data_IF_813353396722
#
_entry.id   IF_813353396722
#
_cell.length_a   1.000
_cell.length_b   1.000
_cell.length_c   1.000
_cell.angle_alpha   90.00
_cell.angle_beta   90.00
_cell.angle_gamma   90.00
#
_symmetry.space_group_name_H-M   'P 1'
#
loop_
_entity.id
_entity.type
_entity.pdbx_description
1 polymer ?
#
# COMPACT_ATOMS: atom_id res chain seq x y z
N UNK A 1 -8.33 -9.75 -26.99
CA UNK A 1 -6.98 -11.32 -27.27
C UNK A 1 -5.47 -10.61 -26.28
N UNK A 2 -5.08 -11.41 -25.10
CA UNK A 2 -4.13 -11.38 -24.54
C UNK A 2 -2.92 -12.44 -24.63
N UNK A 3 -1.81 -11.08 -25.93
CA UNK A 3 -0.86 -12.46 -26.22
C UNK A 3 -0.02 -12.97 -24.80
N UNK A 4 0.95 -13.59 -24.98
CA UNK A 4 1.48 -14.47 -23.47
C UNK A 4 2.40 -13.40 -22.90
N UNK A 5 2.65 -12.17 -23.89
CA UNK A 5 3.55 -11.37 -23.60
C UNK A 5 2.95 -10.20 -23.04
N UNK A 6 1.55 -9.79 -23.53
CA UNK A 6 0.90 -8.67 -22.65
C UNK A 6 0.28 -9.58 -20.88
N UNK A 7 0.00 -10.70 -21.23
CA UNK A 7 -0.33 -11.56 -20.14
C UNK A 7 1.01 -11.53 -18.95
N UNK A 8 1.67 -11.79 -19.18
CA UNK A 8 3.39 -11.68 -18.47
C UNK A 8 3.26 -10.08 -17.68
N UNK A 9 2.93 -8.89 -18.74
CA UNK A 9 3.47 -7.92 -18.59
C UNK A 9 1.89 -7.39 -17.16
N UNK A 10 1.25 -8.20 -17.22
CA UNK A 10 -0.60 -7.55 -15.95
C UNK A 10 0.02 -8.45 -15.05
N UNK A 11 0.78 -10.11 -14.91
CA UNK A 11 1.10 -10.41 -14.01
C UNK A 11 2.30 -9.76 -13.13
N UNK A 12 3.45 -9.31 -13.82
CA UNK A 12 4.31 -8.31 -12.93
C UNK A 12 3.45 -7.16 -12.77
N UNK A 13 2.47 -6.25 -13.15
CA UNK A 13 2.29 -5.46 -12.66
C UNK A 13 1.28 -5.55 -11.54
N UNK A 14 0.31 -6.69 -11.57
CA UNK A 14 -0.91 -7.40 -10.52
C UNK A 14 0.50 -7.41 -8.96
N UNK A 15 1.56 -8.47 -9.60
CA UNK A 15 2.53 -8.81 -8.22
C UNK A 15 3.19 -7.32 -7.72
N UNK A 16 3.52 -6.36 -8.47
CA UNK A 16 4.10 -5.19 -7.58
C UNK A 16 3.25 -4.32 -6.92
N UNK A 17 1.82 -4.33 -7.86
CA UNK A 17 0.42 -3.82 -6.75
C UNK A 17 0.27 -4.90 -5.56
N UNK A 18 0.70 -5.83 -5.31
CA UNK A 18 0.31 -6.77 -4.17
C UNK A 18 1.68 -6.24 -2.92
N UNK A 19 2.30 -6.33 -3.68
CA UNK A 19 4.07 -5.68 -2.66
C UNK A 19 3.79 -5.01 -1.80
N UNK A 20 2.96 -3.04 -3.34
CA UNK A 20 2.61 -2.01 -2.44
C UNK A 20 1.62 -2.17 -1.33
N UNK A 21 0.56 -3.17 -2.01
CA UNK A 21 -0.69 -3.33 -0.69
C UNK A 21 -0.39 -3.38 0.89
N UNK A 22 1.04 -4.75 0.68
CA UNK A 22 1.34 -4.85 1.87
C UNK A 22 2.48 -4.03 2.52
N UNK A 23 3.24 -3.28 1.84
CA UNK A 23 3.46 -2.28 2.86
C UNK A 23 2.65 -0.90 3.24
N UNK A 24 1.86 -0.83 2.47
CA UNK A 24 0.60 0.39 2.62
C UNK A 24 0.03 -0.41 4.37
N UNK A 25 -0.35 -1.82 4.00
CA UNK A 25 -1.16 -2.26 4.72
C UNK A 25 -0.71 -2.88 6.34
N UNK A 26 1.03 -2.16 6.13
CA UNK A 26 2.03 -3.45 6.90
C UNK A 26 1.58 -2.54 8.42
N UNK A 27 1.92 -2.72 9.53
CA UNK A 27 1.83 -2.57 11.13
C UNK A 27 2.83 -1.43 11.17
N UNK A 28 3.42 -1.69 10.53
CA UNK A 28 4.70 0.04 10.82
C UNK A 28 3.92 0.90 10.31
N UNK A 29 3.07 1.28 9.12
CA UNK A 29 2.91 1.90 8.35
C UNK A 29 1.38 2.56 8.78
N UNK A 30 0.79 1.55 9.67
CA UNK A 30 -0.47 1.75 10.27
C UNK A 30 0.03 2.24 11.66
N UNK A 31 0.77 2.37 12.87
CA UNK A 31 1.09 2.56 13.73
C UNK A 31 1.55 4.34 13.41
N UNK A 32 2.57 4.54 12.70
CA UNK A 32 2.72 5.97 11.93
C UNK A 32 1.63 6.90 11.86
N UNK A 33 1.08 6.29 11.14
CA UNK A 33 -0.92 7.04 10.45
C UNK A 33 -1.32 7.09 11.99
N UNK A 34 -1.12 6.37 12.51
CA UNK A 34 -2.13 6.59 14.26
C UNK A 34 -1.42 7.09 14.86
N UNK A 35 -0.18 7.54 14.98
CA UNK A 35 0.50 8.14 15.77
C UNK A 35 0.81 10.11 14.93
N UNK A 36 0.32 10.04 13.92
CA UNK A 36 0.28 11.40 13.48
C UNK A 36 -1.23 11.64 13.41
N UNK A 37 -2.37 10.68 13.70
CA UNK A 37 -3.84 11.28 13.55
C UNK A 37 -3.64 11.76 14.99
N UNK A 38 -3.22 10.83 16.64
CA UNK A 38 -3.12 10.83 17.92
C UNK A 38 -3.03 12.54 17.78
N UNK A 39 -1.53 12.83 17.51
CA UNK A 39 -0.84 13.86 17.46
C UNK A 39 -1.67 15.62 16.85
N UNK A 40 -2.38 15.12 15.45
CA UNK A 40 -3.22 16.09 15.63
C UNK A 40 -4.29 16.14 16.47
N UNK A 41 -5.21 15.22 17.29
CA UNK A 41 -6.02 15.51 17.81
C UNK A 41 -5.82 15.76 19.09
N UNK A 42 -4.69 15.71 19.43
CA UNK A 42 -4.10 16.52 20.70
C UNK A 42 -3.72 17.80 20.90
N UNK A 43 -3.63 18.06 19.41
CA UNK A 43 -3.12 19.66 19.18
C UNK A 43 -4.28 20.63 18.89
N UNK A 44 -5.50 19.68 19.13
CA UNK A 44 -6.98 20.47 18.91
C UNK A 44 -7.51 20.69 20.47
N UNK A 45 -7.16 19.89 21.40
CA UNK A 45 -7.95 20.44 22.79
C UNK A 45 -6.90 20.92 23.63
#
# INVERSE_FOLDING_TARGET
MVTSEYAMGIVAAVAFAVVLYKVVTSGAVSAELQKIVKDALNARM
#
